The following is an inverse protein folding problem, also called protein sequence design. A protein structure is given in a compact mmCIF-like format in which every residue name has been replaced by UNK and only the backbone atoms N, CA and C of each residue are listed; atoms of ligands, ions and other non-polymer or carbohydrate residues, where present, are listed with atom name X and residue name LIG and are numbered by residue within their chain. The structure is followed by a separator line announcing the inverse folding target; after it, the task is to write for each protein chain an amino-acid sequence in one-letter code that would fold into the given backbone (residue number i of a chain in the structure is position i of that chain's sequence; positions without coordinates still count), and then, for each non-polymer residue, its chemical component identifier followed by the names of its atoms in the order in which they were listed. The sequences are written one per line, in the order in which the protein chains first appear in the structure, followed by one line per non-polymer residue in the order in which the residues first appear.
data_IF_136870079701
#
_entry.id   IF_136870079701
#
_cell.length_a   1.000
_cell.length_b   1.000
_cell.length_c   1.000
_cell.angle_alpha   90.00
_cell.angle_beta   90.00
_cell.angle_gamma   90.00
#
_symmetry.space_group_name_H-M   'P 1'
#
loop_
_entity.id
_entity.type
_entity.pdbx_description
1 polymer ?
#
# COMPACT_ATOMS: atom_id res chain seq x y z
N UNK A 1 5.21 -32.82 3.42
CA UNK A 1 5.75 -31.69 2.80
C UNK A 1 4.93 -30.20 2.83
N UNK A 2 4.97 -29.64 3.85
CA UNK A 2 4.44 -28.28 3.82
C UNK A 2 4.70 -26.93 2.69
N UNK A 3 3.40 -26.99 1.77
CA UNK A 3 4.09 -25.67 0.86
C UNK A 3 2.38 -24.96 0.83
N UNK A 4 2.78 -23.67 1.34
CA UNK A 4 1.83 -22.32 1.43
C UNK A 4 2.05 -22.09 0.19
N UNK A 5 1.37 -22.54 -0.85
CA UNK A 5 0.98 -21.56 -2.34
C UNK A 5 -0.06 -21.23 -2.35
N UNK A 6 0.50 -19.64 -2.17
CA UNK A 6 -0.37 -18.58 -2.95
C UNK A 6 -0.41 -17.03 -1.80
N UNK A 7 0.42 -16.52 -1.63
CA UNK A 7 0.81 -14.97 -0.82
C UNK A 7 0.65 -13.77 -2.25
N UNK A 8 -0.23 -14.00 -3.49
CA UNK A 8 0.27 -13.39 -4.28
C UNK A 8 -1.05 -12.49 -5.07
N UNK A 9 -2.31 -13.19 -4.53
CA UNK A 9 -3.67 -12.28 -5.50
C UNK A 9 -3.26 -10.90 -4.39
N UNK A 10 -3.26 -10.87 -3.38
CA UNK A 10 -3.69 -9.61 -2.54
C UNK A 10 -2.39 -8.53 -3.05
N UNK A 11 -0.93 -8.81 -3.38
CA UNK A 11 -0.26 -8.12 -3.95
C UNK A 11 -0.96 -7.39 -5.12
N UNK A 12 -1.62 -8.19 -6.35
CA UNK A 12 -1.80 -7.96 -7.30
C UNK A 12 -3.14 -6.82 -7.21
N UNK A 13 -3.74 -7.29 -6.38
CA UNK A 13 -4.78 -6.06 -5.87
C UNK A 13 -4.57 -4.66 -5.10
N UNK A 14 -3.89 -5.27 -4.52
CA UNK A 14 -3.28 -3.64 -3.81
C UNK A 14 -2.25 -3.26 -4.55
N UNK A 15 -1.97 -3.29 -5.40
CA UNK A 15 -0.72 -2.57 -6.44
C UNK A 15 -1.87 -2.31 -7.56
N UNK A 16 -3.21 -2.77 -8.49
CA UNK A 16 -3.80 -2.20 -9.07
C UNK A 16 -5.00 -0.99 -8.40
N UNK A 17 -5.25 -1.73 -7.47
CA UNK A 17 -6.12 -0.61 -6.54
C UNK A 17 -5.24 1.08 -6.33
N UNK A 18 -3.70 0.67 -5.90
CA UNK A 18 -2.90 1.88 -5.42
C UNK A 18 -2.34 2.95 -6.98
N UNK A 19 -2.56 2.10 -7.62
CA UNK A 19 -2.62 2.48 -9.36
C UNK A 19 -3.04 3.27 -9.78
N UNK A 20 -5.06 2.56 -9.65
CA UNK A 20 -6.06 3.51 -9.66
C UNK A 20 -5.89 4.23 -9.15
N UNK A 21 -6.06 4.59 -7.51
CA UNK A 21 -6.09 5.66 -6.99
C UNK A 21 -5.06 6.73 -7.61
N UNK A 22 -3.51 6.56 -7.81
CA UNK A 22 -2.52 7.69 -7.88
C UNK A 22 -2.93 7.91 -9.74
N UNK A 23 -3.35 7.23 -10.55
CA UNK A 23 -4.32 7.73 -11.92
C UNK A 23 -5.34 8.36 -11.49
N UNK A 24 -6.29 8.04 -10.26
CA UNK A 24 -7.34 9.16 -10.41
C UNK A 24 -6.60 10.41 -9.93
N UNK A 25 -5.61 10.70 -8.93
CA UNK A 25 -5.27 11.60 -8.52
C UNK A 25 -4.47 12.67 -9.26
N UNK A 26 -3.66 11.98 -10.27
CA UNK A 26 -2.84 12.48 -10.73
C UNK A 26 -3.17 12.85 -12.29
N UNK A 27 -3.90 12.22 -13.07
CA UNK A 27 -4.50 12.15 -13.99
C UNK A 27 -3.13 11.08 -15.28
N UNK A 28 -2.33 10.38 -14.41
CA UNK A 28 -1.63 9.59 -15.55
C UNK A 28 -2.41 8.30 -15.95
N UNK A 29 -1.71 7.51 -16.91
CA UNK A 29 -2.69 6.54 -17.41
C UNK A 29 -1.59 5.16 -16.32
N UNK A 30 -2.49 4.23 -16.13
CA UNK A 30 -2.19 3.48 -15.30
C UNK A 30 -0.84 2.33 -16.30
N UNK A 31 -1.32 2.54 -17.55
CA UNK A 31 0.53 2.12 -18.21
C UNK A 31 1.52 2.65 -18.20
N UNK A 32 2.00 3.86 -17.71
CA UNK A 32 2.57 5.01 -17.57
C UNK A 32 3.48 4.73 -16.16
N UNK A 33 2.43 4.42 -14.69
CA UNK A 33 2.69 4.07 -14.04
C UNK A 33 3.47 2.71 -13.59
N UNK A 34 4.67 2.91 -13.45
CA UNK A 34 5.39 1.36 -13.38
C UNK A 34 6.00 1.61 -11.93
N UNK A 35 5.52 -0.08 -11.10
CA UNK A 35 6.28 0.20 -9.73
C UNK A 35 7.55 0.04 -9.56
N UNK A 36 8.62 0.46 -10.95
CA UNK A 36 10.01 1.07 -10.64
C UNK A 36 10.04 2.78 -10.85
N UNK A 37 8.76 3.40 -11.00
CA UNK A 37 8.37 5.03 -11.80
C UNK A 37 8.64 5.86 -9.94
N UNK A 38 9.71 6.89 -10.17
CA UNK A 38 9.74 7.33 -8.88
C UNK A 38 8.81 8.65 -8.83
N UNK A 39 8.07 8.72 -7.83
CA UNK A 39 7.11 9.91 -8.02
C UNK A 39 7.68 11.30 -7.85
N UNK A 40 8.50 11.96 -7.63
CA UNK A 40 9.34 13.37 -7.47
C UNK A 40 10.16 13.16 -8.89
N UNK A 41 10.89 12.00 -9.64
CA UNK A 41 12.11 12.18 -10.31
C UNK A 41 11.58 11.50 -11.78
N UNK A 42 10.39 10.63 -11.83
CA UNK A 42 9.65 10.42 -12.83
C UNK A 42 9.03 10.96 -13.30
N UNK A 43 7.31 10.86 -12.34
CA UNK A 43 6.06 11.45 -12.42
C UNK A 43 6.51 12.47 -12.04
N UNK A 44 7.20 13.78 -11.70
CA UNK A 44 7.11 14.95 -10.88
C UNK A 44 6.11 15.13 -9.99
N UNK A 45 5.40 14.25 -9.05
CA UNK A 45 4.32 14.29 -7.90
C UNK A 45 5.16 14.96 -6.73
N UNK A 46 4.81 16.13 -6.24
CA UNK A 46 4.94 16.78 -5.10
C UNK A 46 4.80 16.05 -3.98
N UNK A 47 5.39 16.41 -2.94
CA UNK A 47 4.98 15.57 -1.72
C UNK A 47 3.66 16.09 -0.95
N UNK A 48 3.13 17.11 -1.12
CA UNK A 48 1.88 17.44 -1.00
C UNK A 48 0.78 16.63 -1.55
N UNK A 49 0.98 15.98 -3.44
CA UNK A 49 0.22 15.05 -4.15
C UNK A 49 0.34 13.74 -3.35
N UNK A 50 1.32 13.74 -3.11
CA UNK A 50 1.88 12.30 -2.21
C UNK A 50 0.89 12.07 -1.04
N UNK A 51 1.09 13.22 -0.17
CA UNK A 51 0.16 13.15 1.05
C UNK A 51 -1.73 12.89 0.83
N UNK A 52 -1.74 13.18 -0.41
CA UNK A 52 -3.11 13.21 -0.95
C UNK A 52 -3.67 12.07 -1.75
N UNK A 53 -2.76 11.66 -2.34
CA UNK A 53 -2.57 10.14 -2.59
C UNK A 53 -3.16 9.37 -1.72
N UNK A 54 -2.07 9.02 -0.59
CA UNK A 54 -1.63 8.03 0.46
C UNK A 54 -3.17 8.72 1.04
N UNK A 55 -3.85 9.68 1.27
CA UNK A 55 -4.85 9.53 1.99
C UNK A 55 -5.89 9.15 1.38
N UNK A 56 -5.88 9.00 -0.25
CA UNK A 56 -7.26 8.38 -0.92
C UNK A 56 -6.57 6.73 -0.65
N UNK A 57 -5.79 6.43 -0.80
CA UNK A 57 -5.31 4.78 -0.92
C UNK A 57 -5.35 4.38 0.65
N UNK A 58 -5.68 4.87 1.39
CA UNK A 58 -5.80 4.60 3.31
C UNK A 58 -7.31 4.67 3.10
N UNK A 59 -7.95 5.62 1.89
CA UNK A 59 -9.50 5.55 2.58
C UNK A 59 -10.18 4.47 1.37
N UNK A 60 -9.30 4.36 0.43
CA UNK A 60 -9.73 3.16 -0.37
C UNK A 60 -9.78 1.87 -0.02
N UNK A 61 -8.42 1.39 0.80
CA UNK A 61 -8.30 0.00 1.74
C UNK A 61 -8.34 -0.11 2.65
N UNK A 62 -9.41 0.91 3.50
CA UNK A 62 -9.89 1.22 4.66
C UNK A 62 -9.13 0.99 5.92
N UNK A 63 -7.85 1.61 5.31
CA UNK A 63 -6.46 0.92 6.29
C UNK A 63 -6.81 2.03 7.74
N UNK A 64 -6.72 1.70 9.36
CA UNK A 64 -7.01 2.31 10.08
C UNK A 64 -5.67 2.97 10.63
N UNK A 65 -4.27 2.41 10.35
CA UNK A 65 -3.23 2.87 10.28
C UNK A 65 -2.58 3.59 9.49
N UNK A 66 -2.15 4.86 9.66
CA UNK A 66 -1.37 5.90 8.78
C UNK A 66 -0.08 5.22 7.82
N UNK A 67 -0.57 6.20 6.82
CA UNK A 67 0.60 5.53 5.71
C UNK A 67 1.59 6.52 5.72
N UNK A 68 2.38 6.88 6.72
CA UNK A 68 3.50 7.73 7.01
C UNK A 68 4.87 7.53 6.07
N UNK A 69 5.09 6.02 5.52
CA UNK A 69 6.14 5.59 4.25
C UNK A 69 6.08 6.75 3.22
N UNK A 70 6.64 7.83 3.14
CA UNK A 70 7.06 8.51 2.07
C UNK A 70 8.10 7.88 0.65
N UNK A 71 7.00 6.78 0.41
CA UNK A 71 7.93 5.83 -0.61
C UNK A 71 8.53 6.60 -1.99
N UNK A 72 9.67 6.48 -2.33
CA UNK A 72 10.10 6.95 -3.40
C UNK A 72 9.82 6.86 -4.81
N UNK A 73 8.86 5.45 -4.51
CA UNK A 73 8.14 4.55 -6.13
C UNK A 73 7.13 4.05 -5.89
N UNK A 74 6.17 3.95 -6.68
CA UNK A 74 5.21 3.35 -6.60
C UNK A 74 5.22 1.72 -6.27
N UNK A 75 6.12 1.14 -6.77
CA UNK A 75 6.31 -0.40 -5.61
C UNK A 75 6.41 0.00 -3.91
N UNK A 76 7.13 0.83 -3.76
CA UNK A 76 7.54 1.01 -2.38
C UNK A 76 5.98 1.53 -1.27
N UNK A 77 5.02 2.43 -2.23
CA UNK A 77 3.70 2.11 -1.75
C UNK A 77 2.90 1.30 -1.84
N UNK A 78 3.39 0.42 -2.73
CA UNK A 78 2.47 -0.81 -2.54
C UNK A 78 2.64 -1.47 -1.50
N UNK A 79 4.03 -1.92 -1.20
CA UNK A 79 4.71 -2.55 -0.08
C UNK A 79 3.90 -2.42 1.05
N UNK A 80 4.23 -0.59 1.09
CA UNK A 80 3.60 -0.47 2.62
C UNK A 80 2.18 -0.14 2.81
N UNK A 81 1.26 -0.21 1.73
CA UNK A 81 -0.38 -0.60 1.93
C UNK A 81 -0.13 -2.22 2.19
N UNK A 82 0.31 -2.89 1.74
CA UNK A 82 0.25 -4.32 1.97
C UNK A 82 0.47 -4.42 2.91
N UNK A 83 1.62 -3.97 3.87
CA UNK A 83 1.98 -4.20 4.96
C UNK A 83 1.26 -3.62 6.15
N UNK A 84 0.84 -2.09 5.71
CA UNK A 84 -0.15 -1.69 6.71
C UNK A 84 -1.71 -2.60 6.78
N UNK A 85 -2.14 -3.10 5.69
CA UNK A 85 -3.38 -4.21 5.25
C UNK A 85 -3.05 -5.58 6.42
N UNK A 86 -1.69 -5.89 6.32
CA UNK A 86 -1.51 -7.44 7.09
C UNK A 86 -1.30 -7.32 8.35
N UNK A 87 -0.89 -5.24 8.94
CA UNK A 87 -0.98 -5.18 10.70
C UNK A 87 -2.73 -5.22 10.68
N UNK A 88 -2.80 -4.59 10.57
CA UNK A 88 -4.59 -4.34 10.31
C UNK A 88 -5.55 -5.73 10.61
N UNK A 89 -5.02 -6.67 9.88
CA UNK A 89 -5.58 -8.02 9.53
C UNK A 89 -4.74 -8.65 10.83
N UNK A 90 -3.61 -8.58 10.87
CA UNK A 90 -3.11 -9.18 12.04
C UNK A 90 -3.29 -8.78 13.51
N UNK A 91 -4.16 -7.62 14.10
CA UNK A 91 -4.88 -6.60 14.87
C UNK A 91 -5.87 -7.44 15.14
N UNK A 92 -6.17 -8.28 14.64
CA UNK A 92 -7.17 -9.02 14.35
C UNK A 92 -7.41 -10.61 15.58
N UNK A 93 -6.06 -10.92 15.73
CA UNK A 93 -5.39 -12.12 16.97
C UNK A 93 -4.98 -11.45 18.36
N UNK A 94 -6.31 -11.86 19.32
CA UNK A 94 -5.82 -11.54 20.80
C UNK A 94 -4.95 -12.38 21.11
N UNK A 95 -3.86 -11.35 21.65
CA UNK A 95 -2.21 -11.72 21.82
C UNK A 95 -3.08 -12.90 22.75
N UNK A 96 -2.60 -14.35 23.07
CA UNK A 96 -2.77 -15.15 24.14
C UNK A 96 -2.14 -14.48 25.46
N UNK A 97 -2.97 -13.86 26.22
CA UNK A 97 -2.64 -13.43 27.34
C UNK A 97 -1.56 -14.41 28.18
N UNK A 98 -0.48 -14.08 27.95
CA UNK A 98 0.61 -14.94 29.02
C UNK A 98 -0.27 -15.16 30.60
N UNK A 99 -1.33 -16.41 30.87
CA UNK A 99 -1.49 -16.00 32.30
C UNK A 99 -0.20 -16.77 33.01
N UNK A 100 -0.10 -16.28 34.73
CA UNK A 100 1.11 -16.02 35.42
C UNK A 100 0.85 -17.71 36.26
N UNK A 101 2.60 -18.11 36.49
CA UNK A 101 2.72 -18.70 37.63
C UNK A 101 3.73 -18.04 38.46
#
# INVERSE_FOLDING_TARGET
MTNPVSTHPDTARVHDGVVEVIAARTLYDVGHLRPESHFEADLGIDSVIMESVLLSVREHFALSAELTAGPATIGELVDAVRAALAADAGSGAPAPAPAPA
#
